data_IF_348461409541
#
_entry.id   IF_348461409541
#
_cell.length_a   1.000
_cell.length_b   1.000
_cell.length_c   1.000
_cell.angle_alpha   90.00
_cell.angle_beta   90.00
_cell.angle_gamma   90.00
#
_symmetry.space_group_name_H-M   'P 1'
#
loop_
_entity.id
_entity.type
_entity.pdbx_description
1 polymer ?
#
# COMPACT_ATOMS: atom_id res chain seq x y z
N UNK A 1 1.08 -36.77 -16.66
CA UNK A 1 0.82 -36.82 -14.84
C UNK A 1 1.00 -35.34 -14.56
N UNK A 2 -0.27 -34.83 -14.69
CA UNK A 2 -0.06 -32.98 -14.46
C UNK A 2 0.38 -32.52 -13.19
N UNK A 3 0.92 -31.97 -12.65
CA UNK A 3 1.61 -31.26 -11.77
C UNK A 3 0.28 -29.90 -11.19
N UNK A 4 -0.87 -30.24 -10.89
CA UNK A 4 -1.18 -29.27 -10.36
C UNK A 4 -0.33 -28.39 -9.58
N UNK A 5 0.04 -27.51 -9.82
CA UNK A 5 0.75 -26.11 -8.82
C UNK A 5 -0.81 -25.17 -8.37
N UNK A 6 -1.58 -26.01 -7.89
CA UNK A 6 -2.93 -25.05 -7.28
C UNK A 6 -2.21 -24.36 -6.09
N UNK A 7 -1.71 -22.97 -6.19
CA UNK A 7 -1.08 -22.10 -4.70
C UNK A 7 -2.16 -21.67 -4.27
N UNK A 8 -2.03 -23.10 -3.15
CA UNK A 8 -3.07 -22.93 -1.75
C UNK A 8 -2.45 -21.34 -1.38
N UNK A 9 -2.60 -20.31 -1.76
CA UNK A 9 -2.60 -19.37 -0.60
C UNK A 9 -3.37 -19.80 0.61
N UNK A 10 -2.94 -20.80 2.14
CA UNK A 10 -3.44 -20.79 2.46
C UNK A 10 -4.59 -20.07 3.42
N UNK A 11 -5.48 -20.03 3.29
CA UNK A 11 -6.33 -19.25 4.40
C UNK A 11 -6.01 -18.20 5.08
N UNK A 12 -5.29 -19.22 5.98
CA UNK A 12 -4.78 -18.79 7.46
C UNK A 12 -3.92 -17.66 6.92
N UNK A 13 -3.03 -17.20 5.67
CA UNK A 13 -1.94 -16.31 5.65
C UNK A 13 -2.92 -14.80 5.29
N UNK A 14 -4.16 -15.39 4.34
CA UNK A 14 -4.65 -14.16 4.18
C UNK A 14 -5.54 -13.28 5.16
N UNK A 15 -6.03 -14.29 6.01
CA UNK A 15 -6.64 -14.13 7.28
C UNK A 15 -5.73 -13.21 8.64
N UNK A 16 -4.91 -13.51 8.72
CA UNK A 16 -3.42 -13.05 9.37
C UNK A 16 -3.20 -11.85 8.98
N UNK A 17 -3.19 -11.68 7.34
CA UNK A 17 -2.85 -10.62 7.03
C UNK A 17 -3.65 -8.86 6.87
N UNK A 18 -5.30 -9.98 6.90
CA UNK A 18 -6.24 -9.21 7.44
C UNK A 18 -6.73 -8.67 8.65
N UNK A 19 -6.38 -9.61 9.59
CA UNK A 19 -6.27 -9.12 11.39
C UNK A 19 -5.49 -7.72 11.17
N UNK A 20 -3.94 -8.11 10.84
CA UNK A 20 -2.69 -7.12 10.67
C UNK A 20 -3.30 -5.94 10.22
N UNK A 21 -4.09 -5.80 9.31
CA UNK A 21 -4.82 -4.61 8.83
C UNK A 21 -5.99 -3.93 9.58
N UNK A 22 -6.76 -5.01 10.82
CA UNK A 22 -8.09 -4.70 11.67
C UNK A 22 -7.25 -3.67 12.34
N UNK A 23 -5.94 -3.66 13.04
CA UNK A 23 -5.64 -2.79 14.25
C UNK A 23 -5.44 -1.32 13.56
N UNK A 24 -4.88 -1.46 12.73
CA UNK A 24 -4.94 -0.03 11.37
C UNK A 24 -6.15 0.72 11.41
N UNK A 25 -7.01 0.26 11.07
CA UNK A 25 -8.63 0.29 11.03
C UNK A 25 -9.31 0.74 12.25
N UNK A 26 -9.16 -0.26 12.97
CA UNK A 26 -10.23 -0.17 14.50
C UNK A 26 -9.98 0.75 15.58
N UNK A 27 -8.21 1.06 15.54
CA UNK A 27 -7.80 2.45 16.37
C UNK A 27 -8.07 3.12 16.25
N UNK A 28 -10.05 3.53 16.74
CA UNK A 28 -9.94 4.59 16.98
C UNK A 28 -9.98 5.78 17.22
N UNK A 29 -8.57 6.61 17.37
CA UNK A 29 -7.99 7.74 17.50
C UNK A 29 -7.80 8.42 15.74
N UNK A 30 -7.81 7.53 14.73
CA UNK A 30 -7.96 8.27 12.90
C UNK A 30 -8.93 7.48 12.39
N UNK A 31 -10.20 7.51 12.16
CA UNK A 31 -11.05 6.70 10.96
C UNK A 31 -10.52 7.52 10.00
N UNK A 32 -9.38 6.18 9.48
CA UNK A 32 -9.11 6.61 8.21
C UNK A 32 -10.63 5.65 7.14
N UNK A 33 -10.57 6.34 5.98
CA UNK A 33 -11.41 6.12 4.91
C UNK A 33 -11.04 4.45 4.46
N UNK A 34 -12.04 3.81 4.56
CA UNK A 34 -12.22 2.46 3.93
C UNK A 34 -10.66 2.33 2.34
N UNK A 35 -11.24 3.59 1.43
CA UNK A 35 -10.08 3.19 0.42
C UNK A 35 -8.87 3.60 0.78
N UNK A 36 -8.03 4.78 1.95
CA UNK A 36 -6.92 5.05 2.57
C UNK A 36 -6.45 3.66 2.93
N UNK A 37 -7.22 2.27 3.88
CA UNK A 37 -6.53 2.22 4.53
C UNK A 37 -6.10 0.63 3.14
N UNK A 38 -7.48 0.35 2.25
CA UNK A 38 -7.03 -0.64 1.09
C UNK A 38 -5.58 0.45 0.21
N UNK A 39 -5.54 1.30 -0.17
CA UNK A 39 -4.48 1.53 -0.61
C UNK A 39 -3.36 1.81 0.03
N UNK A 40 -3.09 2.01 1.52
CA UNK A 40 -2.04 1.82 2.17
C UNK A 40 -1.64 0.13 1.99
N UNK A 41 -2.34 -0.83 2.53
CA UNK A 41 -2.15 -2.36 2.81
C UNK A 41 -1.89 -2.90 1.10
N UNK A 42 -2.65 -2.36 0.12
CA UNK A 42 -2.08 -2.45 -1.10
C UNK A 42 -0.55 -2.38 -1.40
N UNK A 43 0.03 -0.71 -1.08
CA UNK A 43 1.25 -0.71 -1.00
C UNK A 43 2.25 -1.24 -0.32
N UNK A 44 1.50 -1.53 0.83
CA UNK A 44 3.01 -2.71 1.92
C UNK A 44 2.87 -3.67 1.02
N UNK A 45 2.25 -4.44 1.03
CA UNK A 45 2.06 -5.71 0.25
C UNK A 45 2.96 -6.00 -0.69
N UNK A 46 2.93 -4.90 -2.01
CA UNK A 46 4.04 -4.57 -3.11
C UNK A 46 5.64 -4.20 -2.76
N UNK A 47 5.93 -3.18 -1.88
CA UNK A 47 7.16 -3.06 -1.14
C UNK A 47 7.20 -4.71 -0.48
N UNK A 48 6.76 -5.30 0.36
CA UNK A 48 7.25 -6.78 1.21
C UNK A 48 7.56 -7.26 -0.33
N UNK A 49 6.77 -7.53 -1.37
CA UNK A 49 7.70 -8.58 -2.28
C UNK A 49 8.87 -8.16 -3.65
N UNK A 50 9.06 -6.88 -2.88
CA UNK A 50 10.21 -5.76 -3.60
C UNK A 50 9.76 -5.38 -4.52
N UNK A 51 8.51 -5.04 -5.59
CA UNK A 51 7.88 -5.29 -6.10
C UNK A 51 7.58 -3.62 -6.26
N UNK A 52 8.35 -2.58 -5.08
CA UNK A 52 8.04 -1.17 -5.32
C UNK A 52 10.06 -0.76 -4.90
N UNK A 53 10.49 0.20 -6.08
CA UNK A 53 11.80 0.22 -6.00
C UNK A 53 12.29 1.32 -4.68
N UNK A 54 12.94 1.04 -3.83
CA UNK A 54 13.21 2.07 -2.83
C UNK A 54 13.03 3.47 -3.61
N UNK A 55 13.07 4.31 -2.47
CA UNK A 55 12.52 5.63 -2.33
C UNK A 55 12.20 6.29 -3.69
N UNK A 56 11.28 5.42 -4.53
CA UNK A 56 10.10 5.09 -5.62
C UNK A 56 9.02 7.04 -4.30
N UNK A 57 8.86 6.66 -3.45
CA UNK A 57 8.14 7.73 -2.77
C UNK A 57 8.44 8.81 -2.48
N UNK A 58 9.68 8.72 -2.17
CA UNK A 58 10.68 10.54 -1.78
C UNK A 58 10.77 10.79 -3.24
N UNK A 59 11.25 10.52 -4.32
CA UNK A 59 10.92 10.80 -5.56
C UNK A 59 10.13 11.66 -6.45
N UNK A 60 8.62 10.47 -6.01
CA UNK A 60 7.07 11.34 -6.27
C UNK A 60 6.94 12.70 -5.33
N UNK A 61 7.23 12.55 -4.16
CA UNK A 61 7.14 13.49 -3.76
C UNK A 61 8.15 15.32 -3.54
N UNK A 62 9.01 14.44 -4.04
CA UNK A 62 9.83 15.90 -4.68
C UNK A 62 9.25 16.20 -6.03
N UNK A 63 9.04 15.64 -6.76
CA UNK A 63 8.31 16.27 -7.94
C UNK A 63 6.98 16.82 -8.12
N UNK A 64 6.16 16.31 -7.18
CA UNK A 64 4.97 16.99 -6.28
C UNK A 64 5.13 17.95 -5.90
N UNK A 65 5.88 18.42 -4.99
CA UNK A 65 6.41 19.74 -4.27
C UNK A 65 7.10 20.83 -5.63
N UNK A 66 7.82 20.49 -6.62
CA UNK A 66 8.43 21.09 -7.79
C UNK A 66 7.09 21.21 -8.79
N UNK A 67 5.68 20.25 -9.10
CA UNK A 67 4.54 20.98 -9.87
C UNK A 67 4.04 21.44 -9.09
N UNK A 68 4.10 21.83 -7.78
CA UNK A 68 2.97 22.89 -7.03
C UNK A 68 4.04 24.46 -7.19
N UNK A 69 5.22 24.00 -7.14
CA UNK A 69 5.99 25.82 -7.15
C UNK A 69 5.98 25.73 -8.74
N UNK A 70 5.92 25.42 -9.49
CA UNK A 70 5.80 25.68 -10.97
C UNK A 70 4.48 26.23 -11.58
N UNK A 71 3.37 25.70 -10.41
CA UNK A 71 2.26 26.69 -10.61
C UNK A 71 1.36 26.94 -10.09
N UNK A 72 2.26 27.71 -8.98
CA UNK A 72 1.87 28.85 -8.17
C UNK A 72 2.69 29.75 -8.73
N UNK A 73 4.40 29.84 -9.46
CA UNK A 73 5.09 30.90 -10.29
C UNK A 73 4.34 31.19 -11.90
N UNK A 74 3.58 30.15 -12.61
CA UNK A 74 2.43 30.71 -13.66
C UNK A 74 1.27 31.22 -13.59
N UNK A 75 0.64 31.76 -12.11
CA UNK A 75 -0.65 32.33 -11.70
C UNK A 75 0.11 33.75 -11.03
#
# INVERSE_FOLDING_TARGET
KTANSNATTTTVDVERSFSFGRDYVSNRRHRLNASSVTKGMTVAFYSKNDMIKPGMLRKWKQDQRKKGKEKALKE
#
